data_IF_085058105560
#
_entry.id   IF_085058105560
#
_cell.length_a   1.000
_cell.length_b   1.000
_cell.length_c   1.000
_cell.angle_alpha   90.00
_cell.angle_beta   90.00
_cell.angle_gamma   90.00
#
_symmetry.space_group_name_H-M   'P 1'
#
loop_
_entity.id
_entity.type
_entity.pdbx_description
1 polymer ?
#
# COMPACT_ATOMS: atom_id res chain seq x y z
N UNK A 1 -2.85 -27.20 2.23
CA UNK A 1 -4.01 -26.47 1.09
C UNK A 1 -3.82 -24.98 2.27
N UNK A 2 -4.38 -24.70 3.10
CA UNK A 2 -4.89 -23.55 3.60
C UNK A 2 -3.45 -23.08 4.02
N UNK A 3 -2.47 -23.62 4.31
CA UNK A 3 -0.98 -22.88 4.41
C UNK A 3 -0.65 -22.17 3.50
N UNK A 4 -1.10 -22.58 1.92
CA UNK A 4 -0.50 -21.89 0.85
C UNK A 4 -1.81 -20.54 0.53
N UNK A 5 -2.92 -20.86 0.89
CA UNK A 5 -4.18 -19.85 0.97
C UNK A 5 -3.46 -18.87 1.62
N UNK A 6 -3.53 -19.00 3.60
CA UNK A 6 -2.48 -18.00 4.10
C UNK A 6 -1.58 -17.07 3.52
N UNK A 7 -0.67 -18.00 3.44
CA UNK A 7 0.99 -17.54 2.33
C UNK A 7 0.65 -16.53 1.28
N UNK A 8 -0.16 -16.95 0.69
CA UNK A 8 -1.26 -15.96 -0.65
C UNK A 8 -1.42 -14.32 0.24
N UNK A 9 -2.30 -15.20 0.98
CA UNK A 9 -3.04 -13.52 1.34
C UNK A 9 -1.75 -12.69 2.30
N UNK A 10 -0.83 -12.98 2.90
CA UNK A 10 0.43 -12.37 3.13
C UNK A 10 1.04 -11.56 1.99
N UNK A 11 1.42 -12.45 0.74
CA UNK A 11 1.98 -11.63 -0.69
C UNK A 11 1.33 -10.33 -1.25
N UNK A 12 -0.58 -11.42 -1.13
CA UNK A 12 -1.23 -10.14 -1.30
C UNK A 12 -1.77 -8.68 -0.97
N UNK A 13 -1.66 -8.36 0.00
CA UNK A 13 -1.76 -7.82 1.46
C UNK A 13 -0.43 -6.51 0.68
N UNK A 14 0.49 -6.68 0.83
CA UNK A 14 1.79 -5.76 1.24
C UNK A 14 2.30 -5.82 -0.50
N UNK A 15 1.58 -6.58 -1.96
CA UNK A 15 2.17 -6.29 -3.13
C UNK A 15 2.05 -4.33 -3.73
N UNK A 16 0.32 -3.76 -3.30
CA UNK A 16 0.05 -2.43 -3.69
C UNK A 16 1.20 -1.63 -3.22
N UNK A 17 0.70 -1.42 -1.55
CA UNK A 17 1.64 -0.53 -1.10
C UNK A 17 3.28 -0.78 -1.39
N UNK A 18 3.91 -2.03 -1.55
CA UNK A 18 5.56 -2.35 -1.86
C UNK A 18 5.64 -1.75 -3.25
N UNK A 19 4.83 -2.19 -4.04
CA UNK A 19 4.79 -1.45 -5.90
C UNK A 19 4.84 0.09 -5.26
N UNK A 20 4.35 0.74 -4.76
CA UNK A 20 3.83 2.40 -4.88
C UNK A 20 5.28 3.09 -3.93
N UNK A 21 5.90 2.69 -3.08
CA UNK A 21 6.77 2.90 -2.36
C UNK A 21 8.04 2.67 -2.93
N UNK A 22 7.80 1.90 -3.56
CA UNK A 22 9.30 1.34 -4.53
C UNK A 22 9.03 2.45 -5.76
N UNK A 23 8.13 2.75 -6.46
CA UNK A 23 8.06 3.81 -7.68
C UNK A 23 8.31 5.55 -7.16
N UNK A 24 7.70 5.71 -5.72
CA UNK A 24 7.62 6.94 -4.87
C UNK A 24 8.55 7.82 -5.56
N UNK A 25 10.04 7.49 -5.33
CA UNK A 25 10.65 8.43 -5.73
C UNK A 25 10.85 8.88 -6.90
N UNK A 26 11.18 7.72 -7.52
CA UNK A 26 11.25 8.09 -9.57
C UNK A 26 9.74 8.86 -9.45
N UNK A 27 8.47 8.44 -9.62
CA UNK A 27 7.66 8.76 -10.36
C UNK A 27 6.66 9.75 -9.64
N UNK A 28 6.69 9.99 -8.16
CA UNK A 28 5.88 11.13 -7.86
C UNK A 28 7.09 12.44 -7.45
N UNK A 29 8.55 12.13 -7.21
CA UNK A 29 9.16 13.08 -6.62
C UNK A 29 9.64 14.01 -8.08
N UNK A 30 10.57 12.96 -9.07
CA UNK A 30 11.57 13.71 -9.77
C UNK A 30 10.65 13.95 -11.24
N UNK A 31 9.95 12.86 -11.36
CA UNK A 31 8.91 12.75 -12.56
C UNK A 31 7.66 13.88 -12.21
N UNK A 32 6.97 13.84 -11.14
CA UNK A 32 5.39 15.22 -11.13
C UNK A 32 5.96 16.23 -10.67
N UNK A 33 6.20 16.18 -9.30
CA UNK A 33 6.60 17.42 -8.38
C UNK A 33 8.32 17.97 -8.53
N UNK A 34 8.67 17.66 -9.39
CA UNK A 34 10.31 18.73 -10.18
C UNK A 34 9.86 19.51 -11.46
N UNK A 35 10.41 20.71 -11.04
CA UNK A 35 9.77 21.67 -12.77
C UNK A 35 11.44 22.25 -12.68
N UNK A 36 11.58 21.49 -14.05
CA UNK A 36 12.81 22.30 -14.61
C UNK A 36 14.23 21.92 -13.67
N UNK A 37 14.03 21.08 -13.07
CA UNK A 37 15.07 20.23 -12.50
C UNK A 37 15.07 20.58 -10.81
N UNK A 38 14.38 21.77 -10.52
CA UNK A 38 14.37 22.50 -9.46
C UNK A 38 12.74 21.22 -8.42
N UNK A 39 13.20 20.92 -7.57
CA UNK A 39 12.20 20.17 -6.62
C UNK A 39 10.97 21.39 -5.80
N UNK A 40 10.25 20.98 -6.33
CA UNK A 40 9.19 22.10 -5.67
C UNK A 40 8.70 22.11 -3.96
N UNK A 41 7.98 22.29 -3.69
CA UNK A 41 7.60 21.92 -1.97
C UNK A 41 7.04 20.46 -1.76
N UNK A 42 6.09 20.18 -2.87
CA UNK A 42 5.43 18.85 -3.01
C UNK A 42 6.75 17.91 -2.76
N UNK A 43 7.61 18.24 -3.55
CA UNK A 43 8.26 17.37 -3.84
C UNK A 43 9.82 16.50 -2.80
N UNK A 44 9.87 17.88 -2.10
CA UNK A 44 10.54 17.95 -0.72
C UNK A 44 9.52 17.04 0.46
N UNK A 45 8.38 17.22 0.56
CA UNK A 45 7.67 17.22 1.49
C UNK A 45 6.98 15.91 1.18
N UNK A 46 6.33 15.37 -0.09
CA UNK A 46 6.25 13.74 -0.39
C UNK A 46 6.43 12.84 0.09
N UNK A 47 8.01 12.44 0.28
CA UNK A 47 8.17 11.21 1.10
C UNK A 47 7.79 11.06 2.62
N UNK A 48 8.32 12.76 3.11
CA UNK A 48 7.45 12.72 4.37
C UNK A 48 5.94 12.73 4.95
N UNK A 49 5.02 13.44 3.78
CA UNK A 49 4.01 13.11 4.08
C UNK A 49 3.26 11.74 3.83
N UNK A 50 4.05 11.01 2.38
CA UNK A 50 3.77 9.94 2.41
C UNK A 50 3.49 8.63 3.58
N UNK A 51 4.79 8.78 4.05
CA UNK A 51 4.93 7.91 5.57
C UNK A 51 3.98 8.41 6.90
N UNK A 52 3.58 9.68 6.87
CA UNK A 52 2.58 10.07 7.54
C UNK A 52 1.43 9.56 7.60
N UNK A 53 0.73 9.65 5.95
CA UNK A 53 -0.56 9.15 5.49
C UNK A 53 -0.58 7.59 5.00
N UNK A 54 0.65 6.65 5.34
CA UNK A 54 0.89 5.49 5.28
C UNK A 54 0.68 4.89 6.84
N UNK A 55 1.50 5.18 7.44
CA UNK A 55 1.48 4.89 9.10
C UNK A 55 0.73 4.67 9.96
N UNK A 56 0.04 6.75 10.13
CA UNK A 56 -1.03 6.76 11.09
C UNK A 56 -2.22 5.91 10.73
N UNK A 57 -2.96 5.96 9.76
CA UNK A 57 -4.07 5.38 9.20
C UNK A 57 -4.36 4.02 9.20
N UNK A 58 -2.76 3.36 8.93
CA UNK A 58 -2.88 1.74 9.36
C UNK A 58 -2.80 1.56 10.88
N UNK A 59 -1.98 2.22 11.36
CA UNK A 59 -1.99 2.11 12.77
C UNK A 59 -3.79 2.25 13.21
N UNK A 60 -3.90 3.63 12.91
CA UNK A 60 -5.40 3.60 14.25
C UNK A 60 -6.23 2.54 13.48
N UNK A 61 -7.02 2.21 12.47
CA UNK A 61 -7.22 0.99 11.73
C UNK A 61 -7.01 -0.27 12.25
N UNK A 62 -5.81 -0.74 12.68
CA UNK A 62 -5.23 -1.62 13.27
C UNK A 62 -5.63 -1.60 15.17
N UNK A 63 -5.79 -0.31 15.79
CA UNK A 63 -6.15 -0.43 16.89
C UNK A 63 -7.85 -0.56 17.01
N UNK A 64 -8.35 0.18 15.98
CA UNK A 64 -9.78 0.10 15.72
C UNK A 64 -10.47 -1.33 15.85
N UNK A 65 -9.69 -2.13 15.06
CA UNK A 65 -9.87 -3.61 14.69
C UNK A 65 -9.60 -4.32 15.82
N UNK A 66 -8.54 -4.04 16.74
CA UNK A 66 -7.80 -4.71 18.03
C UNK A 66 -8.88 -4.74 19.23
N UNK A 67 -9.63 -3.49 19.42
CA UNK A 67 -10.30 -2.99 20.29
C UNK A 67 -11.78 -4.06 19.95
N UNK A 68 -11.83 -4.31 18.79
CA UNK A 68 -13.56 -4.50 18.31
C UNK A 68 -14.52 -3.51 18.36
N UNK A 69 -13.81 -2.69 18.16
CA UNK A 69 -15.06 -1.31 17.89
C UNK A 69 -15.86 -1.87 16.93
N UNK A 70 -15.60 -2.20 16.00
CA UNK A 70 -16.05 -3.12 14.58
C UNK A 70 -16.19 -4.47 15.19
N UNK A 71 -17.61 -4.16 15.66
CA UNK A 71 -18.62 -5.72 15.06
C UNK A 71 -18.56 -6.30 14.38
N UNK A 72 -18.50 -7.77 13.68
CA UNK A 72 -18.84 -8.05 12.60
C UNK A 72 -17.87 -9.51 12.12
N UNK A 73 -18.03 -10.39 10.99
CA UNK A 73 -17.42 -11.38 10.76
C UNK A 73 -15.81 -10.85 10.24
N UNK A 74 -14.60 -11.40 10.57
CA UNK A 74 -13.67 -11.37 10.11
C UNK A 74 -13.25 -11.47 8.57
N UNK A 75 -14.10 -12.76 7.96
CA UNK A 75 -14.37 -12.63 6.44
C UNK A 75 -14.70 -11.49 6.01
N UNK A 76 -15.79 -10.85 6.25
CA UNK A 76 -16.00 -10.08 5.93
C UNK A 76 -15.36 -8.41 5.44
N UNK A 77 -14.89 -8.80 6.81
CA UNK A 77 -14.10 -7.34 6.40
C UNK A 77 -12.98 -7.53 5.70
N UNK A 78 -12.51 -8.85 5.76
CA UNK A 78 -10.94 -9.32 4.47
C UNK A 78 -11.68 -9.17 3.24
N UNK A 79 -12.72 -9.42 2.50
CA UNK A 79 -13.52 -9.32 1.67
C UNK A 79 -13.57 -7.94 1.31
N UNK A 80 -14.29 -6.85 2.30
CA UNK A 80 -14.45 -5.73 1.90
C UNK A 80 -13.42 -4.96 1.64
N UNK A 81 -12.32 -5.43 2.68
CA UNK A 81 -10.53 -4.57 2.24
C UNK A 81 -10.09 -5.48 0.85
N UNK A 82 -10.53 -6.57 0.36
CA UNK A 82 -9.68 -6.94 -0.74
C UNK A 82 -10.34 -6.00 -2.24
N UNK A 83 -11.80 -6.29 -2.26
CA UNK A 83 -12.47 -5.01 -3.00
C UNK A 83 -11.80 -3.40 -3.18
N UNK A 84 -11.99 -3.09 -1.68
CA UNK A 84 -11.69 -1.74 -1.66
C UNK A 84 -10.31 -1.58 -2.03
N UNK A 85 -8.90 -2.44 -1.69
CA UNK A 85 -7.65 -2.35 -2.24
C UNK A 85 -7.75 -2.63 -3.81
N UNK A 86 -8.54 -3.87 -4.42
CA UNK A 86 -8.42 -4.07 -5.86
C UNK A 86 -8.86 -2.30 -6.28
N UNK A 87 -9.82 -2.07 -5.82
CA UNK A 87 -10.30 -0.74 -6.60
C UNK A 87 -9.14 0.29 -6.41
N UNK A 88 -8.47 0.56 -5.60
CA UNK A 88 -7.66 1.24 -4.66
C UNK A 88 -6.54 1.36 -6.52
N UNK A 89 -5.93 0.02 -6.41
CA UNK A 89 -4.69 -0.03 -7.45
C UNK A 89 -5.54 0.45 -8.92
N UNK A 90 -6.60 0.02 -9.22
CA UNK A 90 -7.35 0.54 -10.21
C UNK A 90 -7.32 1.93 -10.39
N UNK A 91 -7.75 2.81 -9.64
CA UNK A 91 -7.43 4.43 -9.38
C UNK A 91 -6.16 4.80 -9.62
N UNK A 92 -5.15 4.33 -9.28
CA UNK A 92 -4.29 4.52 -8.74
C UNK A 92 -3.55 4.46 -10.48
N UNK A 93 -3.90 3.47 -10.61
CA UNK A 93 -3.13 2.94 -12.52
C UNK A 93 -4.01 4.13 -13.52
N UNK A 94 -4.94 4.20 -13.27
CA UNK A 94 -5.74 5.05 -14.22
C UNK A 94 -5.34 6.72 -14.32
N UNK A 95 -5.01 7.17 -12.46
CA UNK A 95 -4.50 8.50 -12.57
C UNK A 95 -2.82 8.74 -13.48
N UNK A 96 -2.29 7.69 -13.20
CA UNK A 96 -0.72 7.26 -13.52
C UNK A 96 -0.96 7.57 -15.29
N UNK A 97 -1.87 7.13 -15.99
CA UNK A 97 -1.88 6.79 -17.15
C UNK A 97 -2.96 7.94 -17.94
N UNK A 98 -3.96 8.68 -17.15
CA UNK A 98 -4.53 10.14 -17.45
C UNK A 98 -4.15 10.95 -17.73
N UNK A 99 -3.41 11.23 -16.23
CA UNK A 99 -2.89 12.75 -15.95
C UNK A 99 -0.95 12.71 -16.33
N UNK A 100 -0.41 13.70 -17.10
CA UNK A 100 0.44 14.21 -17.29
C UNK A 100 1.15 15.03 -16.39
N UNK A 101 2.68 15.51 -16.18
CA UNK A 101 2.69 16.68 -14.88
C UNK A 101 2.31 18.01 -15.80
N UNK A 102 1.74 18.68 -14.86
CA UNK A 102 1.29 20.26 -15.14
C UNK A 102 1.01 20.91 -13.98
N UNK A 103 1.67 22.15 -13.83
CA UNK A 103 2.17 22.84 -12.77
C UNK A 103 0.23 23.63 -12.43
N UNK A 104 -0.34 23.69 -12.93
CA UNK A 104 -1.57 23.46 -12.48
C UNK A 104 -2.26 22.64 -11.83
N UNK A 105 -1.91 21.61 -12.12
CA UNK A 105 -2.88 20.67 -11.76
C UNK A 105 -1.86 19.77 -10.52
N UNK A 106 -0.59 19.96 -10.25
CA UNK A 106 0.04 19.69 -9.21
C UNK A 106 -0.64 19.63 -8.13
N UNK A 107 -0.99 20.82 -7.52
CA UNK A 107 -1.45 20.82 -5.84
C UNK A 107 -3.08 19.42 -5.87
N UNK A 108 -4.09 19.64 -6.90
CA UNK A 108 -4.94 18.58 -6.71
C UNK A 108 -4.84 17.34 -6.65
N UNK A 109 -3.23 16.64 -7.92
CA UNK A 109 -2.81 15.75 -7.74
C UNK A 109 -2.15 14.99 -6.31
N UNK A 110 -1.43 15.71 -6.11
CA UNK A 110 -0.75 15.97 -4.51
C UNK A 110 -1.70 15.81 -3.73
N UNK A 111 -2.55 16.03 -3.46
CA UNK A 111 -4.43 15.89 -2.38
C UNK A 111 -5.15 14.31 -2.41
N UNK A 112 -5.08 14.42 -4.04
CA UNK A 112 -5.86 12.85 -4.15
C UNK A 112 -5.11 11.89 -3.80
N UNK A 113 -3.55 11.97 -4.32
CA UNK A 113 -2.59 10.83 -4.08
C UNK A 113 -2.29 10.68 -2.82
N UNK A 114 -2.65 11.86 -2.14
CA UNK A 114 -2.07 11.20 -0.65
C UNK A 114 -3.72 10.98 0.08
N UNK A 115 -4.84 10.97 -0.31
CA UNK A 115 -6.41 10.37 -0.09
C UNK A 115 -5.80 9.20 -0.44
N UNK A 116 -5.42 8.78 -1.66
CA UNK A 116 -5.61 7.37 -2.17
C UNK A 116 -4.55 6.34 -1.21
N UNK A 117 -3.63 7.09 -0.99
CA UNK A 117 -2.55 6.31 0.02
C UNK A 117 -3.15 5.99 1.42
N UNK A 118 -4.06 7.01 2.53
CA UNK A 118 -4.64 6.67 3.43
C UNK A 118 -5.74 5.66 3.34
N UNK A 119 -6.52 5.93 2.11
CA UNK A 119 -7.51 4.76 1.88
C UNK A 119 -6.85 3.39 2.14
N UNK A 120 -5.80 3.30 1.06
CA UNK A 120 -5.07 2.11 0.73
C UNK A 120 -4.64 1.62 2.60
N UNK A 121 -4.03 2.54 3.00
CA UNK A 121 -3.13 2.16 4.21
C UNK A 121 -4.40 1.53 5.45
N UNK A 122 -5.29 2.39 5.65
CA UNK A 122 -6.54 2.06 6.19
C UNK A 122 -6.87 0.74 6.08
N UNK A 123 -7.42 0.35 5.19
CA UNK A 123 -7.80 -0.47 4.10
C UNK A 123 -6.92 -1.68 4.79
N UNK A 124 -5.55 -1.91 4.63
CA UNK A 124 -4.56 -2.89 4.65
C UNK A 124 -4.62 -3.03 6.46
N UNK A 125 -4.70 -1.94 7.12
CA UNK A 125 -4.75 -1.83 8.60
C UNK A 125 -5.85 -2.59 8.85
N UNK A 126 -6.99 -2.71 8.04
CA UNK A 126 -8.34 -3.71 8.72
C UNK A 126 -8.01 -4.91 8.42
N UNK A 127 -7.08 -4.83 7.00
CA UNK A 127 -7.17 -6.62 6.23
C UNK A 127 -6.21 -7.09 7.25
N UNK A 128 -5.09 -6.38 7.20
CA UNK A 128 -3.84 -7.42 8.06
C UNK A 128 -4.73 -7.68 9.71
N UNK A 129 -5.11 -7.21 10.09
CA UNK A 129 -5.44 -7.36 11.80
C UNK A 129 -6.46 -8.41 11.67
N UNK A 130 -7.55 -8.17 10.58
CA UNK A 130 -8.31 -9.04 10.25
C UNK A 130 -8.08 -10.82 9.96
N UNK A 131 -7.31 -10.49 9.12
CA UNK A 131 -6.20 -11.93 8.54
C UNK A 131 -5.67 -12.51 10.22
N UNK A 132 -4.49 -12.10 10.58
CA UNK A 132 -3.59 -12.34 11.57
C UNK A 132 -4.96 -12.41 12.95
N UNK A 133 -6.13 -12.24 13.05
CA UNK A 133 -7.28 -12.50 13.85
C UNK A 133 -7.58 -13.67 13.71
N UNK A 134 -7.98 -14.06 12.52
CA UNK A 134 -8.31 -15.48 11.51
C UNK A 134 -7.32 -16.48 11.60
N UNK A 135 -6.56 -16.71 11.56
CA UNK A 135 -5.13 -17.48 11.83
C UNK A 135 -4.63 -17.76 13.21
N UNK A 136 -5.36 -16.24 13.71
CA UNK A 136 -4.68 -17.14 15.60
C UNK A 136 -5.64 -17.94 16.06
N UNK A 137 -6.49 -18.45 15.64
CA UNK A 137 -7.50 -19.80 15.38
C UNK A 137 -7.01 -20.99 15.10
N UNK A 138 -5.75 -21.22 14.42
CA UNK A 138 -5.08 -22.21 13.66
C UNK A 138 -3.53 -22.27 14.34
N UNK A 139 -3.02 -23.27 14.42
CA UNK A 139 -1.70 -23.40 14.96
C UNK A 139 -0.91 -22.10 14.27
N UNK A 140 0.47 -22.56 15.13
CA UNK A 140 1.21 -20.90 15.15
C UNK A 140 1.84 -20.83 13.38
N UNK A 141 1.59 -22.80 13.06
CA UNK A 141 2.31 -22.48 11.92
C UNK A 141 1.46 -21.56 10.37
N UNK A 142 0.58 -21.28 10.65
CA UNK A 142 -0.55 -20.42 10.00
C UNK A 142 0.00 -19.13 9.95
N UNK A 143 -0.07 -18.54 10.89
CA UNK A 143 0.18 -16.89 11.32
C UNK A 143 1.77 -17.17 10.59
N UNK A 144 2.59 -18.16 10.97
CA UNK A 144 4.06 -17.48 9.99
C UNK A 144 3.88 -17.79 8.76
N UNK A 145 3.25 -18.78 8.21
CA UNK A 145 3.12 -18.68 6.70
C UNK A 145 2.59 -17.29 5.93
N UNK A 146 1.90 -16.17 6.70
CA UNK A 146 1.27 -15.09 6.49
C UNK A 146 2.62 -14.27 6.83
N UNK A 147 3.32 -14.25 7.80
CA UNK A 147 4.46 -14.00 7.60
C UNK A 147 5.44 -13.73 6.70
N UNK A 148 6.03 -15.30 6.20
CA UNK A 148 6.42 -15.64 5.54
C UNK A 148 6.03 -15.06 3.98
N UNK A 149 4.85 -14.73 3.69
CA UNK A 149 4.04 -14.25 2.54
C UNK A 149 4.48 -12.51 2.16
N UNK A 150 4.82 -12.00 3.56
CA UNK A 150 4.74 -10.65 3.46
C UNK A 150 6.50 -10.31 3.03
N UNK A 151 7.44 -11.25 3.68
CA UNK A 151 8.73 -11.59 3.38
C UNK A 151 8.21 -11.80 1.93
N UNK A 152 8.34 -12.98 1.19
CA UNK A 152 8.27 -13.10 -0.21
C UNK A 152 7.84 -11.73 -0.81
N UNK A 153 7.00 -11.35 -0.40
CA UNK A 153 6.48 -10.18 -1.25
C UNK A 153 7.44 -8.83 -1.19
N UNK A 154 8.30 -8.66 -0.09
CA UNK A 154 9.21 -7.51 0.22
C UNK A 154 10.30 -7.64 -0.69
N UNK A 155 10.89 -9.07 -1.27
CA UNK A 155 12.07 -9.60 -1.99
C UNK A 155 11.80 -9.25 -3.16
N UNK A 156 10.22 -9.79 -3.52
CA UNK A 156 10.29 -9.84 -5.49
C UNK A 156 10.04 -8.42 -5.79
N UNK A 157 9.23 -7.52 -4.90
CA UNK A 157 9.72 -6.05 -5.07
C UNK A 157 10.80 -5.36 -5.04
N UNK A 158 11.44 -6.07 -4.46
CA UNK A 158 12.91 -5.10 -4.19
C UNK A 158 13.92 -6.16 -5.72
N UNK A 159 13.94 -7.13 -5.79
CA UNK A 159 14.18 -7.30 -6.86
C UNK A 159 13.63 -6.61 -8.42
N UNK A 160 12.58 -6.51 -8.48
CA UNK A 160 12.10 -6.03 -9.34
C UNK A 160 12.48 -4.44 -9.66
N UNK A 161 13.01 -3.69 -8.37
CA UNK A 161 13.06 -2.12 -8.27
C UNK A 161 14.85 -2.33 -8.64
N UNK A 162 15.48 -3.48 -8.29
CA UNK A 162 16.91 -3.39 -8.64
C UNK A 162 16.95 -3.12 -10.72
N UNK A 163 16.52 -4.65 -11.03
CA UNK A 163 16.30 -4.58 -12.23
C UNK A 163 15.91 -3.76 -13.27
N UNK A 164 14.30 -2.90 -12.46
CA UNK A 164 14.23 -1.70 -13.44
C UNK A 164 15.60 -0.04 -13.51
N UNK A 165 16.40 -0.53 -12.49
CA UNK A 165 17.56 0.82 -12.22
C UNK A 165 18.59 0.33 -13.37
N UNK A 166 18.69 -1.28 -13.77
CA UNK A 166 19.77 -1.79 -14.33
C UNK A 166 19.15 -1.12 -16.01
N UNK A 167 17.74 -1.34 -15.82
CA UNK A 167 17.44 -1.30 -17.41
C UNK A 167 17.21 0.23 -17.89
N UNK A 168 17.86 1.23 -17.19
CA UNK A 168 17.18 2.78 -17.54
C UNK A 168 19.40 3.45 -17.37
N UNK A 169 20.05 2.22 -17.51
CA UNK A 169 21.63 2.25 -17.38
C UNK A 169 22.15 2.54 -18.96
#
# INVERSE_FOLDING_TARGET
>A
MAYLIILLHGIGVLIPWNMFITIAPNYYVDYWFTVDRNRTDYAKRFMSDLGIASQIPNFLAGLINLMQIIGGSLLVRIYGCLIVNSINVLVILILIVAQKPSEEAMGWFYVVTMIIILVLNTSNGFYQNSVFGLTADFPAAYTNALVVGNNICGTFISVLAIVNHELKN
#
